data_IF_197782133883
#
_entry.id   IF_197782133883
#
_cell.length_a   1.000
_cell.length_b   1.000
_cell.length_c   1.000
_cell.angle_alpha   90.00
_cell.angle_beta   90.00
_cell.angle_gamma   90.00
#
_symmetry.space_group_name_H-M   'P 1'
#
loop_
_entity.id
_entity.type
_entity.pdbx_description
1 polymer ?
#
# COMPACT_ATOMS: atom_id res chain seq x y z
N UNK A 1 0.58 4.96 27.21
CA UNK A 1 1.16 5.04 26.06
C UNK A 1 1.85 4.49 25.73
N UNK A 2 2.33 3.10 24.77
CA UNK A 2 2.89 2.17 24.66
C UNK A 2 4.22 2.79 23.31
N UNK A 3 5.41 3.20 23.87
CA UNK A 3 6.75 3.59 22.79
C UNK A 3 6.85 2.23 21.95
N UNK A 4 6.96 2.44 20.73
CA UNK A 4 7.58 1.35 19.77
C UNK A 4 8.56 1.59 20.17
N UNK A 5 9.36 0.27 19.54
CA UNK A 5 10.93 -0.14 19.64
C UNK A 5 11.47 0.51 18.75
N UNK A 6 12.86 1.08 19.17
CA UNK A 6 13.80 1.75 18.30
C UNK A 6 14.18 0.70 17.30
N UNK A 7 13.61 0.02 16.31
CA UNK A 7 14.60 -1.19 15.30
C UNK A 7 14.35 -0.83 14.08
N UNK A 8 15.21 -0.94 13.42
CA UNK A 8 15.42 -0.86 12.20
C UNK A 8 14.70 -1.64 11.23
N UNK A 9 13.76 -1.89 10.31
CA UNK A 9 13.52 -3.12 9.42
C UNK A 9 14.80 -3.02 8.16
N UNK A 10 14.64 -3.76 7.40
CA UNK A 10 15.30 -4.60 6.37
C UNK A 10 13.70 -4.85 5.32
N UNK A 11 13.48 -3.66 4.47
CA UNK A 11 12.46 -3.83 3.79
C UNK A 11 12.39 -5.54 2.94
N UNK A 12 14.12 -5.93 2.33
CA UNK A 12 13.84 -7.09 1.80
C UNK A 12 13.57 -8.45 2.24
N UNK A 13 14.24 -8.42 3.64
CA UNK A 13 13.77 -9.28 4.81
C UNK A 13 12.30 -9.22 4.75
N UNK A 14 11.49 -8.04 5.41
CA UNK A 14 10.51 -8.11 5.78
C UNK A 14 9.44 -8.40 4.61
N UNK A 15 9.98 -8.42 3.59
CA UNK A 15 8.87 -8.82 2.06
C UNK A 15 8.97 -10.27 2.28
N UNK A 16 10.07 -11.18 3.02
CA UNK A 16 9.92 -12.25 2.92
C UNK A 16 8.92 -13.04 3.97
N UNK A 17 8.59 -12.19 4.87
CA UNK A 17 8.04 -12.69 6.03
C UNK A 17 6.01 -12.69 5.52
N UNK A 18 5.97 -12.91 4.69
CA UNK A 18 4.62 -13.29 3.78
C UNK A 18 4.25 -12.87 2.55
N UNK A 19 3.22 -13.75 2.48
CA UNK A 19 3.48 -14.16 1.00
C UNK A 19 1.43 -13.44 0.26
N UNK A 20 0.84 -12.93 1.32
CA UNK A 20 -0.32 -12.81 0.82
C UNK A 20 -0.22 -11.23 -0.16
N UNK A 21 -0.99 -11.44 -1.24
CA UNK A 21 -0.95 -10.64 -2.04
C UNK A 21 -2.26 -9.50 -1.66
N UNK A 22 -2.40 -7.90 -1.68
CA UNK A 22 -3.33 -7.01 -1.71
C UNK A 22 -4.03 -7.60 0.41
N UNK A 23 -2.98 -7.69 0.53
CA UNK A 23 -2.98 -7.89 2.37
C UNK A 23 -2.01 -6.93 3.27
N UNK A 24 -2.06 -5.66 3.65
CA UNK A 24 -1.05 -5.01 3.69
C UNK A 24 -0.71 -5.49 5.24
N UNK A 25 0.73 -5.09 5.23
CA UNK A 25 1.52 -5.73 6.81
C UNK A 25 1.60 -4.30 7.62
N UNK A 26 1.45 -4.12 8.66
CA UNK A 26 2.26 -3.14 9.40
C UNK A 26 3.41 -2.97 9.73
N UNK A 27 4.02 -2.39 9.16
CA UNK A 27 5.38 -2.17 9.42
C UNK A 27 6.19 -0.91 10.95
N UNK A 28 5.13 -0.26 10.97
CA UNK A 28 5.76 0.88 11.69
C UNK A 28 4.52 2.32 11.80
N UNK A 29 4.46 2.78 12.76
CA UNK A 29 3.71 4.00 13.12
C UNK A 29 4.54 5.01 13.39
N UNK A 30 4.31 5.93 12.89
CA UNK A 30 4.13 7.67 12.67
C UNK A 30 3.75 8.42 12.55
N UNK A 31 3.49 8.79 13.69
CA UNK A 31 2.15 9.58 14.57
C UNK A 31 0.62 9.05 14.22
N UNK A 32 -0.17 9.90 13.98
CA UNK A 32 -1.02 8.86 13.56
C UNK A 32 -1.36 8.48 11.98
N UNK A 33 -0.20 8.12 11.57
CA UNK A 33 0.48 7.34 10.34
C UNK A 33 0.45 6.10 10.72
N UNK A 34 0.72 5.13 9.00
CA UNK A 34 1.74 3.84 9.37
C UNK A 34 1.76 3.83 7.92
N UNK A 35 3.18 3.19 8.26
CA UNK A 35 3.99 2.70 6.98
C UNK A 35 3.53 0.92 6.97
N UNK A 36 3.23 0.47 5.62
CA UNK A 36 2.56 -0.92 5.49
C UNK A 36 3.19 -0.81 4.22
N UNK A 37 4.12 -2.58 4.52
CA UNK A 37 4.32 -3.07 3.30
C UNK A 37 3.24 -4.17 2.80
N UNK A 38 3.21 -3.96 1.43
CA UNK A 38 2.17 -5.10 0.73
C UNK A 38 2.89 -5.47 -0.72
N UNK A 39 2.26 -6.76 -0.84
CA UNK A 39 2.58 -7.23 -2.33
C UNK A 39 1.29 -7.07 -3.34
N UNK A 40 1.62 -6.41 -4.68
CA UNK A 40 0.71 -6.64 -5.24
C UNK A 40 0.84 -7.66 -6.59
N UNK A 41 -0.48 -8.21 -7.00
CA UNK A 41 -0.14 -9.06 -8.32
C UNK A 41 -1.31 -8.95 -9.30
N UNK A 42 -1.22 -8.50 -10.36
CA UNK A 42 -2.50 -8.44 -11.43
C UNK A 42 -3.11 -6.75 -10.91
N UNK A 43 -3.73 -6.55 -11.10
CA UNK A 43 -5.16 -5.46 -10.97
C UNK A 43 -6.00 -5.14 -9.60
N UNK A 44 -5.91 -4.55 -8.84
CA UNK A 44 -6.94 -4.22 -7.74
C UNK A 44 -7.85 -3.56 -8.17
N UNK A 45 -8.95 -3.42 -7.09
CA UNK A 45 -10.34 -2.86 -7.86
C UNK A 45 -10.19 -1.53 -7.85
N UNK A 46 -11.24 -0.65 -8.54
CA UNK A 46 -11.08 0.93 -9.03
C UNK A 46 -11.73 1.34 -7.29
N UNK A 47 -11.13 2.40 -6.60
CA UNK A 47 -11.70 2.85 -5.73
C UNK A 47 -11.39 4.35 -5.09
N UNK A 48 -11.41 4.65 -4.03
CA UNK A 48 -11.19 6.62 -3.72
C UNK A 48 -10.58 6.02 -1.83
N UNK A 49 -10.08 6.99 -1.63
CA UNK A 49 -9.74 7.38 0.19
C UNK A 49 -11.18 8.71 0.36
N UNK A 50 -12.35 8.94 0.97
CA UNK A 50 -12.73 10.04 1.30
C UNK A 50 -12.24 11.07 1.87
N UNK A 51 -10.81 10.45 3.03
CA UNK A 51 -10.00 11.47 4.07
C UNK A 51 -8.73 11.34 4.03
N UNK A 52 -8.04 10.50 3.01
CA UNK A 52 -6.49 9.63 3.08
C UNK A 52 -5.80 9.91 2.19
N UNK A 53 -4.96 10.75 2.03
CA UNK A 53 -3.35 10.52 1.49
C UNK A 53 -2.93 9.35 1.06
N UNK A 54 -2.61 8.52 0.55
CA UNK A 54 -1.86 7.69 0.18
C UNK A 54 -0.65 7.21 -0.54
N UNK A 55 1.15 7.26 0.19
CA UNK A 55 1.77 7.16 -0.81
C UNK A 55 2.26 5.75 -0.82
N UNK A 56 2.63 5.47 -2.31
CA UNK A 56 3.03 4.47 -2.86
C UNK A 56 4.62 4.27 -3.39
N UNK A 57 5.49 3.90 -2.75
CA UNK A 57 6.63 3.51 -2.99
C UNK A 57 7.04 2.14 -3.61
N UNK A 58 7.68 2.34 -4.78
CA UNK A 58 7.71 1.13 -5.34
C UNK A 58 9.20 0.84 -4.58
N UNK A 59 9.45 -0.72 -3.69
CA UNK A 59 10.64 -1.12 -3.60
C UNK A 59 10.99 -2.41 -4.66
N UNK A 60 10.48 -3.11 -5.58
CA UNK A 60 10.52 -3.96 -6.08
C UNK A 60 9.18 -3.94 -7.55
N UNK A 61 9.74 -4.27 -8.70
CA UNK A 61 8.76 -4.44 -9.96
C UNK A 61 8.23 -3.33 -10.42
N UNK A 62 7.28 -3.39 -10.83
CA UNK A 62 6.37 -2.11 -11.80
C UNK A 62 4.91 -1.87 -11.46
N UNK A 63 4.47 -0.54 -11.20
CA UNK A 63 3.38 -0.64 -9.92
C UNK A 63 2.30 0.79 -11.47
N UNK A 64 1.57 0.04 -12.11
CA UNK A 64 0.75 1.09 -12.94
C UNK A 64 -0.44 1.23 -11.96
N UNK A 65 -0.56 2.55 -11.91
CA UNK A 65 -1.41 3.20 -11.19
C UNK A 65 -2.44 3.94 -12.30
N UNK A 66 -3.55 3.34 -12.41
CA UNK A 66 -4.64 3.71 -13.25
C UNK A 66 -5.43 4.91 -12.49
N UNK A 67 -5.86 6.17 -13.59
CA UNK A 67 -6.78 7.19 -13.07
C UNK A 67 -7.91 6.89 -14.08
N UNK A 68 -8.28 7.88 -14.06
CA UNK A 68 -9.67 8.30 -15.13
C UNK A 68 -9.47 8.61 -16.45
N UNK A 69 -8.38 9.52 -16.16
CA UNK A 69 -7.24 10.40 -17.48
C UNK A 69 -6.23 9.81 -18.13
N UNK A 70 -5.94 8.96 -17.07
CA UNK A 70 -4.39 8.80 -17.45
C UNK A 70 -3.76 7.58 -16.78
N UNK A 71 -2.32 6.71 -17.04
CA UNK A 71 -1.71 5.73 -16.38
C UNK A 71 -1.01 6.39 -16.22
N UNK A 72 -0.27 6.14 -14.40
CA UNK A 72 1.16 6.41 -14.29
C UNK A 72 1.74 5.29 -13.90
N UNK A 73 3.23 5.11 -14.46
CA UNK A 73 3.92 3.55 -13.77
C UNK A 73 5.16 4.05 -13.21
N UNK A 74 5.06 3.60 -11.67
CA UNK A 74 6.03 3.73 -10.65
C UNK A 74 7.06 2.56 -10.86
N UNK A 75 8.24 2.89 -10.87
CA UNK A 75 9.27 1.93 -10.84
C UNK A 75 9.70 1.52 -9.57
N UNK A 76 10.68 1.16 -9.50
CA UNK A 76 11.32 0.81 -8.11
C UNK A 76 12.44 1.80 -7.78
N UNK A 77 12.06 2.11 -6.83
CA UNK A 77 12.92 3.59 -6.16
C UNK A 77 12.16 4.62 -6.17
N UNK A 78 11.05 4.79 -6.99
CA UNK A 78 10.04 6.43 -6.92
C UNK A 78 8.65 5.84 -6.38
N UNK A 79 8.17 7.31 -6.27
CA UNK A 79 7.07 7.15 -4.97
C UNK A 79 6.03 7.90 -6.05
N UNK A 80 4.42 7.61 -5.77
CA UNK A 80 3.56 8.75 -5.79
C UNK A 80 2.39 9.18 -4.80
N UNK A 81 2.30 10.51 -4.91
CA UNK A 81 0.66 10.60 -3.53
C UNK A 81 -0.52 10.39 -4.53
N UNK A 82 -1.48 9.50 -4.13
CA UNK A 82 -2.58 9.54 -4.90
C UNK A 82 -3.23 10.45 -3.46
N UNK A 83 -4.01 11.61 -3.95
CA UNK A 83 -4.54 12.54 -2.89
C UNK A 83 -6.05 11.68 -2.62
N UNK A 84 -6.40 12.11 -1.31
CA UNK A 84 -7.70 11.66 -0.89
C UNK A 84 -9.13 12.29 -1.97
N UNK A 85 -9.94 11.32 -2.35
CA UNK A 85 -11.07 11.74 -3.30
C UNK A 85 -10.65 11.31 -4.61
N UNK A 86 -9.55 10.77 -5.15
CA UNK A 86 -9.23 10.56 -6.51
C UNK A 86 -9.44 9.05 -6.70
N UNK A 87 -10.32 8.63 -7.63
CA UNK A 87 -10.53 6.97 -8.34
C UNK A 87 -9.29 6.80 -8.65
N UNK A 88 -8.41 6.03 -8.44
CA UNK A 88 -7.59 5.11 -8.72
C UNK A 88 -7.71 3.63 -8.88
N UNK A 89 -6.89 2.89 -9.42
CA UNK A 89 -6.67 1.32 -9.69
C UNK A 89 -5.25 0.83 -9.68
N UNK A 90 -4.91 0.53 -8.22
CA UNK A 90 -2.87 -0.05 -8.67
C UNK A 90 -3.22 -1.23 -9.38
N UNK A 91 -2.27 -1.67 -10.32
CA UNK A 91 -2.05 -2.97 -11.18
C UNK A 91 -0.77 -3.17 -11.25
N UNK A 92 0.05 -4.69 -10.38
CA UNK A 92 1.06 -4.75 -10.45
C UNK A 92 1.23 -5.39 -11.80
N UNK A 93 2.63 -4.71 -12.50
CA UNK A 93 3.12 -5.40 -14.04
C UNK A 93 3.97 -6.31 -13.87
N UNK A 94 4.10 -7.67 -14.71
CA UNK A 94 5.06 -8.84 -14.97
C UNK A 94 4.33 -9.79 -13.57
N UNK A 95 5.29 -10.10 -12.39
CA UNK A 95 4.58 -11.45 -11.59
C UNK A 95 4.37 -10.73 -10.41
N UNK A 96 4.91 -9.86 -9.90
CA UNK A 96 4.24 -9.22 -8.93
C UNK A 96 4.87 -7.75 -8.18
N UNK A 97 4.41 -6.94 -7.75
CA UNK A 97 5.24 -5.73 -7.09
C UNK A 97 5.27 -5.63 -5.75
N UNK A 98 6.18 -5.01 -4.86
CA UNK A 98 6.44 -4.80 -3.47
C UNK A 98 6.27 -3.46 -3.28
N UNK A 99 5.52 -2.95 -2.27
CA UNK A 99 5.04 -1.51 -1.90
C UNK A 99 5.04 -1.42 -0.54
N UNK A 100 5.78 -0.25 -0.37
CA UNK A 100 5.42 0.60 0.90
C UNK A 100 4.80 1.52 0.97
N UNK A 101 3.57 1.55 1.72
CA UNK A 101 2.86 2.64 1.66
C UNK A 101 2.71 3.37 2.74
N UNK A 102 2.30 4.46 2.87
CA UNK A 102 2.39 5.86 3.73
C UNK A 102 1.22 6.39 3.71
N UNK A 103 0.35 6.26 5.21
CA UNK A 103 -1.03 6.45 4.94
C UNK A 103 -1.65 6.70 6.47
N UNK A 104 -2.41 7.49 6.63
CA UNK A 104 -3.34 7.48 8.00
C UNK A 104 -3.72 6.34 8.60
N UNK A 105 -3.64 5.73 9.81
CA UNK A 105 -3.96 4.48 10.04
C UNK A 105 -5.63 4.42 10.80
N UNK A 106 -6.32 5.36 10.26
CA UNK A 106 -7.92 4.97 9.36
C UNK A 106 -8.17 4.47 7.90
N UNK A 107 -7.08 4.29 6.95
CA UNK A 107 -6.85 3.87 5.67
C UNK A 107 -6.99 2.52 5.81
N UNK A 108 -8.70 2.02 5.05
CA UNK A 108 -9.02 1.12 4.71
C UNK A 108 -8.61 0.51 3.52
N UNK A 109 -7.93 -0.56 3.57
CA UNK A 109 -7.19 -1.21 1.48
C UNK A 109 -7.99 -0.95 0.52
N UNK A 110 -9.36 -1.53 0.82
CA UNK A 110 -10.55 -1.49 -0.27
C UNK A 110 -11.21 0.31 -0.52
N UNK A 111 -10.91 0.88 0.35
CA UNK A 111 -11.50 2.53 0.43
C UNK A 111 -12.82 2.44 0.50
N UNK A 112 -13.46 3.25 -0.53
CA UNK A 112 -15.06 3.01 -0.26
C UNK A 112 -15.77 1.95 -1.21
N UNK A 113 -15.48 1.05 -1.10
CA UNK A 113 -15.53 -0.30 -1.70
C UNK A 113 -15.00 -1.45 -0.63
N UNK A 114 -15.80 -2.21 -0.55
CA UNK A 114 -15.86 -3.32 0.50
C UNK A 114 -15.81 -4.66 -0.38
N UNK A 115 -15.56 -5.73 -0.08
CA UNK A 115 -15.55 -6.78 -1.01
C UNK A 115 -14.78 -8.01 -0.51
N UNK A 116 -14.55 -9.00 -1.41
CA UNK A 116 -13.25 -10.72 -0.61
C UNK A 116 -11.83 -9.72 0.11
N UNK A 117 -11.60 -8.65 -0.59
CA UNK A 117 -10.32 -8.17 -0.51
C UNK A 117 -10.13 -6.93 0.59
N UNK A 118 -11.10 -7.05 1.38
CA UNK A 118 -11.17 -6.19 2.60
C UNK A 118 -10.51 -6.41 3.23
N UNK A 119 -9.35 -5.80 4.00
CA UNK A 119 -8.85 -6.30 4.92
C UNK A 119 -9.37 -5.25 6.94
N UNK A 120 -9.91 -5.50 7.67
CA UNK A 120 -10.62 -4.78 8.31
C UNK A 120 -9.65 -4.39 9.52
N UNK A 121 -8.71 -5.48 9.98
CA UNK A 121 -7.53 -5.50 10.97
C UNK A 121 -6.65 -6.05 9.99
N UNK A 122 -5.57 -4.99 10.19
CA UNK A 122 -4.12 -5.63 9.47
C UNK A 122 -2.94 -6.56 10.49
N UNK A 123 -2.63 -7.58 10.10
CA UNK A 123 -1.72 -8.30 11.10
C UNK A 123 0.01 -7.12 10.31
N UNK A 124 0.86 -7.17 11.82
CA UNK A 124 2.01 -6.18 11.70
C UNK A 124 3.17 -7.66 11.18
N UNK A 125 4.25 -6.86 10.92
CA UNK A 125 5.45 -7.81 10.71
C UNK A 125 6.19 -8.28 12.02
#
# INVERSE_FOLDING_TARGET
MKTQAMEKINLVQAFTTFSDYWSPRVAGDINTSQIKLAKFKGAFDWHHHEHEDELFLVVSGTLRMHFRERDIDIEAGEFIIVPHGVEHCPEALGDECHVVLLEPNTTLNTGNVTNDRTVHALSRI
#
